data_IF_369444963465
#
_entry.id   IF_369444963465
#
_cell.length_a   1.000
_cell.length_b   1.000
_cell.length_c   1.000
_cell.angle_alpha   90.00
_cell.angle_beta   90.00
_cell.angle_gamma   90.00
#
_symmetry.space_group_name_H-M   'P 1'
#
loop_
_entity.id
_entity.type
_entity.pdbx_description
1 polymer ?
#
# COMPACT_ATOMS: atom_id res chain seq x y z
N UNK A 1 0.27 -17.58 -3.12
CA UNK A 1 -0.44 -16.68 -2.58
C UNK A 1 -0.96 -15.42 -2.87
N UNK A 2 -2.33 -15.15 -3.35
CA UNK A 2 -3.12 -13.51 -3.16
C UNK A 2 -2.57 -12.75 -2.29
N UNK A 3 -1.60 -11.67 -2.38
CA UNK A 3 -1.51 -10.38 -1.51
C UNK A 3 -2.87 -9.47 -1.38
N UNK A 4 -2.26 -9.39 -0.14
CA UNK A 4 -3.98 -8.97 0.37
C UNK A 4 -3.74 -7.18 0.03
N UNK A 5 -4.62 -6.71 -0.67
CA UNK A 5 -4.20 -5.47 -0.55
C UNK A 5 -4.13 -4.65 0.55
N UNK A 6 -3.31 -3.33 0.39
CA UNK A 6 -2.38 -3.10 1.44
C UNK A 6 -4.05 -1.66 1.94
N UNK A 7 -3.98 -1.54 3.03
CA UNK A 7 -4.59 -0.67 3.78
C UNK A 7 -3.88 0.84 4.37
N UNK A 8 -4.44 1.97 4.01
CA UNK A 8 -3.68 2.95 4.69
C UNK A 8 -4.52 3.54 5.56
N UNK A 9 -3.98 3.85 6.54
CA UNK A 9 -4.97 5.09 7.88
C UNK A 9 -5.06 6.32 6.89
N UNK A 10 -6.36 6.77 6.77
CA UNK A 10 -6.77 7.91 6.00
C UNK A 10 -7.19 9.21 7.13
N UNK A 11 -7.58 8.75 8.17
CA UNK A 11 -8.27 9.70 9.48
C UNK A 11 -9.06 8.93 10.15
N UNK A 12 -9.72 9.72 11.85
CA UNK A 12 -10.41 9.11 12.41
C UNK A 12 -11.60 9.27 12.15
N UNK A 13 -12.75 7.98 12.54
CA UNK A 13 -13.75 8.49 12.69
C UNK A 13 -14.94 7.66 14.22
N UNK A 14 -16.41 8.67 14.60
CA UNK A 14 -16.57 7.65 15.69
C UNK A 14 -17.53 6.78 15.65
N UNK A 15 -17.37 5.72 16.30
CA UNK A 15 -17.85 4.95 16.28
C UNK A 15 -19.47 4.53 15.99
N UNK A 16 -19.99 3.74 15.65
CA UNK A 16 -21.56 4.13 15.44
C UNK A 16 -22.38 3.50 16.47
N UNK A 17 -21.73 2.13 17.13
CA UNK A 17 -22.02 1.89 18.65
C UNK A 17 -21.69 2.02 20.01
N UNK A 18 -20.69 2.42 19.83
CA UNK A 18 -19.91 2.93 20.82
C UNK A 18 -19.38 4.57 20.81
N UNK A 19 -19.46 5.33 19.79
CA UNK A 19 -19.09 6.62 20.03
C UNK A 19 -17.53 6.95 19.68
N UNK A 20 -16.71 5.87 20.57
CA UNK A 20 -14.82 5.98 20.16
C UNK A 20 -14.54 6.72 18.87
N UNK A 21 -13.63 7.25 18.81
CA UNK A 21 -12.94 7.86 17.32
C UNK A 21 -12.14 6.41 17.46
N UNK A 22 -12.48 5.73 15.93
CA UNK A 22 -11.80 4.87 15.93
C UNK A 22 -10.96 5.02 14.19
N UNK A 23 -9.78 4.48 14.33
CA UNK A 23 -9.47 4.44 12.55
C UNK A 23 -9.77 4.44 11.33
N UNK A 24 -9.63 5.01 10.42
CA UNK A 24 -10.72 5.15 9.16
C UNK A 24 -9.33 4.87 8.38
N UNK A 25 -9.54 3.21 7.57
CA UNK A 25 -8.57 2.69 6.85
C UNK A 25 -9.50 2.58 5.46
N UNK A 26 -8.32 3.04 4.13
CA UNK A 26 -9.12 2.96 3.06
C UNK A 26 -7.67 1.64 2.39
N UNK A 27 -8.51 1.37 1.53
CA UNK A 27 -7.71 -0.11 1.04
C UNK A 27 -7.23 0.72 -0.95
N UNK A 28 -6.19 -0.01 -1.51
CA UNK A 28 -5.77 0.40 -2.74
C UNK A 28 -6.76 0.61 -3.81
N UNK A 29 -7.90 -0.48 -3.35
CA UNK A 29 -9.38 -0.61 -4.13
C UNK A 29 -10.26 0.50 -4.09
N UNK A 30 -10.05 1.69 -3.10
CA UNK A 30 -10.97 2.45 -2.12
C UNK A 30 -12.11 2.06 -1.42
N UNK A 31 -12.05 0.56 -0.82
CA UNK A 31 -13.13 0.11 0.49
C UNK A 31 -12.48 1.06 1.37
N UNK A 32 -13.71 1.80 1.97
CA UNK A 32 -13.29 2.00 3.06
C UNK A 32 -13.83 0.71 4.35
N UNK A 33 -12.36 0.67 5.47
CA UNK A 33 -12.94 -0.12 6.37
C UNK A 33 -12.92 1.09 8.22
N UNK A 34 -13.42 1.00 8.82
CA UNK A 34 -14.16 1.55 10.03
C UNK A 34 -14.51 0.14 11.61
N UNK A 35 -13.65 -0.82 10.92
CA UNK A 35 -14.16 -1.75 12.27
C UNK A 35 -13.77 -1.41 13.46
N UNK A 36 -14.56 -1.20 14.38
CA UNK A 36 -14.53 -0.96 15.99
C UNK A 36 -13.79 -2.06 16.17
N UNK A 37 -12.50 -1.71 17.29
CA UNK A 37 -11.92 -2.71 18.08
C UNK A 37 -12.52 -3.11 19.26
N UNK A 38 -13.09 -2.41 20.04
CA UNK A 38 -13.61 -2.42 21.37
C UNK A 38 -15.01 -3.02 21.32
N UNK A 39 -15.77 -2.63 19.62
CA UNK A 39 -16.88 -3.23 20.32
C UNK A 39 -17.12 -4.35 18.59
N UNK A 40 -16.41 -4.44 18.15
CA UNK A 40 -15.95 -5.45 17.22
C UNK A 40 -16.83 -5.66 15.96
N UNK A 41 -17.46 -4.50 15.45
CA UNK A 41 -18.53 -3.61 15.14
C UNK A 41 -18.11 -3.72 13.85
N UNK A 42 -17.93 -4.47 12.57
CA UNK A 42 -17.57 -4.99 11.29
C UNK A 42 -18.52 -3.90 10.34
N UNK A 43 -17.38 -2.53 9.91
CA UNK A 43 -18.54 -1.73 9.08
C UNK A 43 -17.37 -1.37 8.07
N UNK A 44 -17.68 -2.13 6.95
CA UNK A 44 -17.14 -1.50 5.94
C UNK A 44 -17.68 -1.45 4.60
N UNK A 45 -17.54 -0.18 3.31
CA UNK A 45 -17.79 0.17 2.24
C UNK A 45 -17.30 0.05 0.86
N UNK A 46 -17.48 -0.18 -0.15
CA UNK A 46 -16.69 -0.25 -1.05
C UNK A 46 -17.11 0.97 -1.80
N UNK A 47 -16.33 1.42 -2.36
CA UNK A 47 -16.17 2.72 -3.30
C UNK A 47 -17.73 3.03 -4.23
N UNK A 48 -17.92 3.60 -4.34
CA UNK A 48 -19.03 4.27 -5.27
C UNK A 48 -20.58 3.97 -4.55
N UNK A 49 -20.18 2.91 -3.26
CA UNK A 49 -21.37 3.17 -2.91
C UNK A 49 -22.17 4.26 -2.03
N UNK A 50 -23.35 4.31 -2.31
CA UNK A 50 -24.26 5.28 -0.96
C UNK A 50 -23.16 4.64 0.43
N UNK A 51 -23.63 3.97 0.91
CA UNK A 51 -22.39 4.03 2.49
C UNK A 51 -21.06 3.91 2.34
N UNK A 52 -20.79 4.07 1.53
CA UNK A 52 -19.49 4.72 1.35
C UNK A 52 -18.84 6.03 1.38
N UNK A 53 -20.41 6.77 0.77
CA UNK A 53 -20.52 8.19 0.60
C UNK A 53 -20.71 8.49 2.57
N UNK A 54 -21.37 8.45 2.95
CA UNK A 54 -22.38 9.02 3.94
C UNK A 54 -20.76 8.32 5.04
N UNK A 55 -20.45 7.20 4.98
CA UNK A 55 -19.30 7.00 6.10
C UNK A 55 -17.99 7.86 5.94
N UNK A 56 -17.85 8.47 4.39
CA UNK A 56 -16.60 8.73 4.57
C UNK A 56 -17.17 10.26 5.08
N UNK A 57 -18.31 10.68 4.54
CA UNK A 57 -18.69 12.24 5.27
C UNK A 57 -18.70 12.15 6.82
N UNK A 58 -18.37 10.98 7.77
CA UNK A 58 -18.23 11.10 8.89
C UNK A 58 -16.84 10.83 9.39
N UNK A 59 -15.97 10.57 8.07
CA UNK A 59 -14.60 10.33 8.52
C UNK A 59 -14.04 11.77 8.80
N UNK A 60 -12.87 12.31 9.77
CA UNK A 60 -12.33 13.46 10.06
C UNK A 60 -10.99 12.71 9.87
N UNK A 61 -10.70 13.51 8.07
CA UNK A 61 -9.41 13.04 7.63
C UNK A 61 -8.18 13.97 8.53
N UNK A 62 -7.40 12.83 8.87
CA UNK A 62 -6.09 13.86 9.40
C UNK A 62 -5.84 14.77 7.99
N UNK A 63 -5.28 15.78 8.40
CA UNK A 63 -4.66 16.89 7.42
C UNK A 63 -3.25 15.63 6.65
N UNK A 64 -3.46 15.95 4.89
CA UNK A 64 -2.87 15.43 4.38
C UNK A 64 -1.45 15.26 5.07
N UNK A 65 -0.68 14.64 5.55
CA UNK A 65 0.70 14.35 5.23
C UNK A 65 1.21 14.74 3.79
N UNK A 66 1.48 16.16 3.97
CA UNK A 66 2.10 16.84 2.55
C UNK A 66 2.72 15.43 1.96
N UNK A 67 2.90 14.94 0.16
CA UNK A 67 3.78 14.46 0.27
C UNK A 67 5.00 14.55 0.47
N UNK A 68 5.79 13.61 0.87
CA UNK A 68 6.70 14.16 1.42
C UNK A 68 7.87 14.46 0.26
N UNK A 69 7.82 15.56 0.09
CA UNK A 69 9.39 16.28 -0.98
C UNK A 69 10.52 16.11 -0.35
N UNK A 70 10.89 15.18 0.53
CA UNK A 70 12.11 15.11 0.99
C UNK A 70 12.45 14.12 1.47
N UNK A 71 11.80 13.33 0.26
CA UNK A 71 13.19 11.80 -0.17
C UNK A 71 13.65 12.94 -1.11
N UNK A 72 15.53 13.41 -0.83
CA UNK A 72 15.96 13.57 -1.64
C UNK A 72 16.63 12.25 -2.18
N UNK A 73 16.32 11.94 -3.16
CA UNK A 73 17.34 10.37 -3.57
C UNK A 73 18.49 10.88 -3.16
N UNK A 74 18.74 10.03 -2.04
CA UNK A 74 20.38 9.57 -1.83
C UNK A 74 20.81 8.30 -2.72
N UNK A 75 20.78 8.98 -4.15
CA UNK A 75 21.78 8.39 -4.78
C UNK A 75 22.99 7.23 -4.12
N UNK A 76 23.07 5.88 -3.90
CA UNK A 76 24.28 5.46 -3.85
C UNK A 76 24.77 5.72 -4.82
N UNK A 77 26.25 6.05 -4.49
CA UNK A 77 27.10 6.51 -5.71
C UNK A 77 27.12 4.93 -6.59
N UNK A 78 27.16 5.66 -7.98
CA UNK A 78 26.64 4.47 -8.96
C UNK A 78 28.62 3.98 -9.34
N UNK A 79 28.46 3.01 -8.14
CA UNK A 79 29.67 2.49 -8.68
C UNK A 79 29.84 1.27 -10.18
N UNK A 80 30.79 1.92 -10.70
CA UNK A 80 30.55 0.83 -12.07
C UNK A 80 30.87 -0.29 -12.21
N UNK A 81 29.40 -1.00 -12.89
CA UNK A 81 29.56 -2.77 -12.57
C UNK A 81 30.49 -2.33 -13.76
N UNK A 82 31.62 -3.75 -13.46
CA UNK A 82 32.92 -4.13 -14.84
C UNK A 82 31.82 -4.94 -15.71
N UNK A 83 31.94 -4.87 -17.04
CA UNK A 83 31.61 -4.91 -18.29
C UNK A 83 31.31 -6.53 -17.96
N UNK A 84 30.57 -6.92 -18.31
CA UNK A 84 30.16 -8.65 -18.11
C UNK A 84 31.27 -9.61 -18.56
N UNK A 85 32.07 -10.23 -17.83
CA UNK A 85 32.94 -11.27 -18.80
C UNK A 85 32.23 -12.11 -19.49
N UNK A 86 32.38 -11.83 -20.61
CA UNK A 86 31.98 -13.13 -21.50
C UNK A 86 31.98 -14.45 -21.11
N UNK A 87 31.42 -15.06 -20.15
CA UNK A 87 31.56 -16.32 -20.09
C UNK A 87 31.18 -16.62 -21.45
N UNK A 88 32.23 -17.85 -21.94
CA UNK A 88 32.36 -18.63 -22.60
C UNK A 88 31.13 -19.67 -22.07
N UNK A 89 30.23 -20.08 -22.31
CA UNK A 89 29.56 -21.42 -22.26
C UNK A 89 30.30 -22.49 -22.26
N UNK A 90 30.33 -23.50 -21.31
CA UNK A 90 31.08 -25.25 -21.56
C UNK A 90 29.89 -25.51 -22.49
N UNK A 91 28.81 -25.48 -23.10
CA UNK A 91 28.39 -25.72 -24.40
C UNK A 91 29.34 -25.50 -25.76
N UNK A 92 30.03 -23.88 -25.93
CA UNK A 92 31.32 -23.80 -26.46
C UNK A 92 32.49 -24.69 -26.64
N UNK A 93 32.65 -25.19 -25.42
CA UNK A 93 33.97 -26.29 -25.21
C UNK A 93 33.72 -27.62 -25.43
N UNK A 94 32.70 -27.96 -25.91
CA UNK A 94 31.88 -29.48 -26.39
C UNK A 94 31.34 -29.63 -27.46
N UNK A 95 30.86 -28.48 -28.04
CA UNK A 95 30.69 -28.40 -29.58
C UNK A 95 31.58 -28.02 -30.86
N UNK A 96 32.74 -29.26 -30.63
CA UNK A 96 33.65 -29.45 -31.64
C UNK A 96 33.39 -29.72 -33.05
N UNK A 97 33.76 -28.44 -33.49
CA UNK A 97 33.88 -28.68 -35.01
C UNK A 97 33.96 -30.09 -35.60
N UNK A 98 32.85 -30.41 -36.29
CA UNK A 98 33.20 -31.52 -37.58
C UNK A 98 31.99 -31.16 -38.05
#
# INVERSE_FOLDING_TARGET
MKTRPKKTIIGTAACVCCGRDIPAKQSETGTLDLSCQWCELPTYAKAGTEAHRVLMARVKRHAEPEPDATKPVHAPPVEPKPAARAARSVFDLLGGVA
#
